data_IF_818994164482
#
_entry.id   IF_818994164482
#
_cell.length_a   1.000
_cell.length_b   1.000
_cell.length_c   1.000
_cell.angle_alpha   90.00
_cell.angle_beta   90.00
_cell.angle_gamma   90.00
#
_symmetry.space_group_name_H-M   'P 1'
#
loop_
_entity.id
_entity.type
_entity.pdbx_description
1 polymer ?
#
# COMPACT_ATOMS: atom_id res chain seq x y z
N UNK A 1 -10.98 -11.52 -0.07
CA UNK A 1 -11.35 -10.60 -1.34
C UNK A 1 -12.17 -9.41 -0.81
N UNK A 2 -12.90 -8.84 -0.53
CA UNK A 2 -13.47 -7.55 -0.19
C UNK A 2 -11.99 -6.70 0.98
N UNK A 3 -11.45 -7.84 2.06
CA UNK A 3 -10.68 -7.41 2.81
C UNK A 3 -9.75 -6.66 1.89
N UNK A 4 -9.06 -6.93 1.15
CA UNK A 4 -8.08 -6.39 0.65
C UNK A 4 -8.22 -5.29 -0.55
N UNK A 5 -9.39 -5.28 -0.88
CA UNK A 5 -9.69 -4.02 -1.36
C UNK A 5 -9.25 -2.40 -0.94
N UNK A 6 -9.80 -2.55 -0.49
CA UNK A 6 -8.73 -0.91 0.45
C UNK A 6 -7.39 -0.59 0.44
N UNK A 7 -7.06 -1.46 0.89
CA UNK A 7 -5.23 -1.99 0.99
C UNK A 7 -4.91 -1.52 -0.61
N UNK A 8 -5.44 -2.32 -1.83
CA UNK A 8 -4.76 -2.26 -2.94
C UNK A 8 -5.12 -1.01 -3.02
N UNK A 9 -6.12 -0.16 -2.91
CA UNK A 9 -6.60 1.30 -3.67
C UNK A 9 -5.81 2.24 -3.08
N UNK A 10 -5.26 2.34 -1.55
CA UNK A 10 -4.72 2.95 -1.21
C UNK A 10 -2.85 3.13 -1.45
N UNK A 11 -2.38 1.68 -1.75
CA UNK A 11 -0.84 1.58 -1.92
C UNK A 11 -1.21 1.58 -3.29
N UNK A 12 -2.13 2.53 -3.91
CA UNK A 12 -1.51 3.00 -5.38
C UNK A 12 -2.27 4.42 -5.63
N UNK A 13 -3.30 5.08 -5.09
CA UNK A 13 -4.01 6.17 -5.11
C UNK A 13 -4.33 6.45 -3.84
N UNK A 14 -3.73 7.50 -2.78
CA UNK A 14 -4.36 8.00 -1.61
C UNK A 14 -4.89 8.90 -1.58
N UNK A 15 -5.93 9.27 -1.52
CA UNK A 15 -6.92 10.86 -1.25
C UNK A 15 -6.91 10.85 0.05
N UNK A 16 -7.61 12.23 0.30
CA UNK A 16 -8.28 12.67 1.69
C UNK A 16 -9.12 11.06 2.11
N UNK A 17 -10.06 10.64 1.58
CA UNK A 17 -10.91 10.04 1.50
C UNK A 17 -10.66 8.47 1.64
N UNK A 18 -9.84 8.06 1.12
CA UNK A 18 -8.80 6.29 0.94
C UNK A 18 -8.03 6.40 2.91
N UNK A 19 -7.44 7.78 3.02
CA UNK A 19 -7.05 8.01 4.31
C UNK A 19 -7.92 7.84 5.32
N UNK A 20 -8.50 8.17 5.50
CA UNK A 20 -9.60 8.17 6.32
C UNK A 20 -10.48 6.77 6.60
N UNK A 21 -10.44 6.60 5.24
CA UNK A 21 -11.56 4.69 5.46
C UNK A 21 -10.27 3.96 5.87
N UNK A 22 -9.20 4.48 6.00
CA UNK A 22 -8.02 3.50 6.21
C UNK A 22 -8.03 3.58 8.04
N UNK A 23 -7.94 4.92 8.31
CA UNK A 23 -7.86 5.38 10.14
C UNK A 23 -9.38 4.75 10.75
N UNK A 24 -10.34 4.99 9.81
CA UNK A 24 -11.61 4.04 10.48
C UNK A 24 -11.85 2.68 10.62
N UNK A 25 -11.24 1.79 9.82
CA UNK A 25 -11.07 0.60 9.91
C UNK A 25 -10.34 -0.03 11.42
N UNK A 26 -10.87 -1.23 11.85
CA UNK A 26 -10.48 -1.35 13.11
C UNK A 26 -8.85 -2.25 12.79
N UNK A 27 -7.97 -2.05 13.80
CA UNK A 27 -6.82 -2.96 14.21
C UNK A 27 -6.85 -4.15 13.65
N UNK A 28 -7.66 -4.95 13.74
CA UNK A 28 -8.58 -6.17 13.36
C UNK A 28 -8.18 -6.36 11.46
N UNK A 29 -8.79 -5.53 11.34
CA UNK A 29 -8.93 -5.25 9.98
C UNK A 29 -7.85 -4.48 9.08
N UNK A 30 -6.81 -4.02 10.06
CA UNK A 30 -5.93 -3.56 9.03
C UNK A 30 -4.83 -4.45 8.98
N UNK A 31 -4.35 -5.14 10.60
CA UNK A 31 -3.73 -6.38 10.14
C UNK A 31 -3.85 -7.45 9.63
N UNK A 32 -5.17 -7.81 9.23
CA UNK A 32 -5.89 -8.94 8.19
C UNK A 32 -5.64 -8.59 6.84
N UNK A 33 -5.83 -7.22 6.46
CA UNK A 33 -5.46 -6.85 4.96
C UNK A 33 -4.09 -7.04 4.70
N UNK A 34 -3.10 -6.19 5.79
CA UNK A 34 -1.79 -6.35 5.73
C UNK A 34 -1.10 -7.57 5.36
N UNK A 35 -1.98 -9.15 6.49
CA UNK A 35 -1.42 -9.90 6.44
C UNK A 35 -1.13 -10.63 4.53
N UNK A 36 -2.77 -10.69 4.47
CA UNK A 36 -3.14 -10.97 3.12
C UNK A 36 -2.04 -10.10 1.70
N UNK A 37 -1.76 -9.19 1.98
CA UNK A 37 -1.06 -8.25 1.56
C UNK A 37 0.08 -8.73 0.98
N UNK A 38 1.08 -8.87 2.26
CA UNK A 38 2.31 -9.34 2.15
C UNK A 38 2.61 -10.72 2.04
N UNK A 39 1.47 -11.77 1.89
CA UNK A 39 1.55 -13.21 1.78
C UNK A 39 1.11 -13.02 0.31
N UNK A 40 0.81 -12.52 -0.49
CA UNK A 40 0.25 -12.18 -1.78
C UNK A 40 1.41 -11.66 -2.60
N UNK A 41 1.80 -10.29 -1.90
CA UNK A 41 3.36 -9.73 -2.58
C UNK A 41 4.60 -10.89 -2.82
N UNK A 42 5.12 -11.44 -1.71
CA UNK A 42 6.27 -12.05 -0.76
C UNK A 42 6.93 -13.10 -2.23
N UNK A 43 5.78 -14.00 -2.38
CA UNK A 43 5.95 -14.87 -4.16
C UNK A 43 6.52 -13.71 -5.00
N UNK A 44 5.62 -12.69 -5.54
CA UNK A 44 6.12 -11.91 -6.65
C UNK A 44 7.61 -11.19 -6.64
N UNK A 45 8.03 -10.66 -5.39
CA UNK A 45 9.22 -10.30 -4.82
C UNK A 45 10.18 -11.09 -5.31
N UNK A 46 10.46 -12.18 -4.38
CA UNK A 46 11.20 -13.28 -4.56
C UNK A 46 11.62 -13.89 -5.80
N UNK A 47 10.21 -14.44 -6.52
CA UNK A 47 10.42 -15.35 -7.15
C UNK A 47 10.83 -14.55 -8.72
N UNK A 48 9.42 -13.45 -9.13
CA UNK A 48 9.18 -12.94 -10.51
C UNK A 48 10.56 -11.59 -10.54
N UNK A 49 10.36 -10.75 -9.05
CA UNK A 49 11.50 -9.51 -9.17
C UNK A 49 12.79 -10.03 -8.79
N UNK A 50 13.60 -11.41 -8.52
CA UNK A 50 14.26 -11.93 -7.77
C UNK A 50 15.27 -11.15 -7.04
N UNK A 51 13.97 -10.52 -5.38
CA UNK A 51 14.54 -9.81 -4.00
C UNK A 51 15.26 -10.68 -3.70
N UNK A 52 15.70 -10.53 -2.44
CA UNK A 52 17.04 -11.03 -1.66
C UNK A 52 15.55 -10.82 -0.43
N UNK A 53 15.51 -12.03 0.92
CA UNK A 53 15.01 -11.60 1.29
C UNK A 53 14.99 -10.57 2.32
N UNK A 54 16.04 -9.70 2.64
CA UNK A 54 16.48 -8.74 3.28
C UNK A 54 15.73 -7.60 2.89
N UNK A 55 16.03 -7.69 0.87
CA UNK A 55 15.10 -6.45 0.37
C UNK A 55 13.28 -6.70 0.38
N UNK A 56 12.98 -7.81 0.75
CA UNK A 56 11.64 -7.86 0.58
C UNK A 56 10.91 -7.48 2.35
N UNK A 57 11.90 -7.69 3.76
CA UNK A 57 11.86 -7.48 4.35
C UNK A 57 11.80 -5.81 4.72
N UNK A 58 12.31 -5.40 4.15
CA UNK A 58 12.70 -3.88 3.89
C UNK A 58 11.86 -3.04 3.18
N UNK A 59 11.18 -3.92 1.67
CA UNK A 59 9.91 -3.27 1.07
C UNK A 59 8.23 -3.48 2.46
N UNK A 60 8.37 -4.71 2.97
CA UNK A 60 7.59 -4.76 3.79
C UNK A 60 7.58 -3.73 5.11
N UNK A 61 8.68 -2.96 5.35
CA UNK A 61 8.47 -1.83 6.32
C UNK A 61 8.35 -0.97 5.95
N UNK A 62 8.62 -0.52 4.68
CA UNK A 62 8.35 0.55 3.66
C UNK A 62 6.79 0.98 3.88
N UNK A 63 5.94 -0.34 3.47
CA UNK A 63 4.71 -0.42 3.23
C UNK A 63 4.00 -0.59 4.55
N UNK A 64 4.56 -0.76 5.67
CA UNK A 64 4.08 -0.91 7.36
C UNK A 64 4.17 0.89 7.51
N UNK A 65 5.24 1.27 7.47
CA UNK A 65 5.06 2.96 7.98
C UNK A 65 4.36 3.94 7.10
N UNK A 66 4.30 3.36 6.08
CA UNK A 66 3.19 3.83 4.72
C UNK A 66 1.62 3.89 4.85
N UNK A 67 0.98 2.32 5.75
CA UNK A 67 0.22 2.64 6.08
C UNK A 67 -0.20 3.34 7.95
N UNK A 68 1.04 3.36 8.24
CA UNK A 68 0.96 3.99 9.38
C UNK A 68 0.52 5.38 9.43
N UNK A 69 1.66 5.88 8.38
CA UNK A 69 0.86 7.35 8.16
C UNK A 69 -0.05 7.84 7.81
N UNK A 70 -0.76 6.85 6.94
CA UNK A 70 -2.01 7.28 6.57
C UNK A 70 -3.35 7.07 7.48
N UNK A 71 -2.66 6.35 8.59
CA UNK A 71 -3.27 6.47 10.20
C UNK A 71 -3.51 7.97 10.74
N UNK A 72 -2.02 8.18 10.63
CA UNK A 72 -2.52 9.50 11.42
C UNK A 72 -2.80 10.77 10.98
N UNK A 73 -2.58 10.16 9.19
CA UNK A 73 -3.37 11.17 8.55
C UNK A 73 -4.71 11.60 8.74
N UNK A 74 -5.21 10.22 8.34
CA UNK A 74 -6.70 10.36 8.95
C UNK A 74 -7.44 10.98 10.26
N UNK A 75 -6.38 10.49 11.14
CA UNK A 75 -6.92 11.09 12.13
C UNK A 75 -6.71 12.57 12.93
N UNK A 76 -5.45 12.99 11.87
CA UNK A 76 -4.80 14.00 13.16
C UNK A 76 -4.90 15.24 11.68
N UNK A 77 -5.65 14.87 10.47
CA UNK A 77 -5.58 15.85 9.18
C UNK A 77 -6.81 16.55 9.70
N UNK A 78 -6.60 18.07 9.81
CA UNK A 78 -7.82 19.01 10.41
C UNK A 78 -9.02 19.47 9.37
N UNK A 79 -8.67 18.83 7.89
CA UNK A 79 -9.66 19.22 6.41
C UNK A 79 -8.80 18.70 6.05
N UNK A 80 -10.18 18.15 4.66
CA UNK A 80 -9.36 17.56 4.00
C UNK A 80 -8.22 17.85 2.45
N UNK A 81 -8.15 19.64 2.35
CA UNK A 81 -6.71 20.00 2.15
C UNK A 81 -5.44 19.53 2.69
N UNK A 82 -5.67 19.66 4.27
CA UNK A 82 -4.04 19.27 4.77
C UNK A 82 -3.84 17.74 4.50
N UNK A 83 -5.01 16.95 4.98
CA UNK A 83 -5.04 15.17 4.37
C UNK A 83 -4.41 15.32 2.97
N UNK A 84 -4.93 15.66 2.22
CA UNK A 84 -4.42 15.33 0.74
C UNK A 84 -2.75 15.85 0.67
N UNK A 85 -2.44 17.15 1.20
CA UNK A 85 -1.29 17.62 1.12
C UNK A 85 -0.53 16.52 1.75
N UNK A 86 -0.91 16.15 2.69
CA UNK A 86 0.22 15.06 3.90
C UNK A 86 0.36 13.56 3.19
N UNK A 87 -1.21 13.12 2.75
CA UNK A 87 -0.92 12.09 1.48
C UNK A 87 -0.19 11.66 0.54
N UNK A 88 0.35 13.60 -0.15
CA UNK A 88 1.04 13.41 -1.40
C UNK A 88 2.30 12.90 -0.90
N UNK A 89 2.55 13.62 0.31
CA UNK A 89 4.49 13.33 0.63
C UNK A 89 4.61 11.72 1.45
N UNK A 90 3.35 11.50 1.92
CA UNK A 90 3.55 9.98 2.41
C UNK A 90 4.07 9.09 0.74
N UNK A 91 3.07 9.44 -0.48
CA UNK A 91 3.30 8.44 -1.22
C UNK A 91 4.34 8.66 -2.06
N UNK A 92 5.28 9.98 -2.20
CA UNK A 92 6.30 10.29 -2.37
C UNK A 92 7.50 9.79 -1.43
N UNK A 93 7.39 9.87 -0.61
CA UNK A 93 8.37 9.12 0.64
C UNK A 93 8.87 7.60 0.47
N UNK A 94 7.40 7.25 0.50
CA UNK A 94 7.08 5.87 0.02
C UNK A 94 7.94 5.20 -1.71
N UNK A 95 7.77 5.60 -2.54
CA UNK A 95 7.99 5.22 -3.91
C UNK A 95 9.57 5.80 -3.59
N UNK A 96 9.99 6.72 -3.05
CA UNK A 96 11.83 7.00 -2.69
C UNK A 96 12.21 5.96 -2.09
N UNK A 97 11.81 5.74 -0.91
CA UNK A 97 12.27 4.66 -0.57
C UNK A 97 12.24 3.34 -0.76
N UNK A 98 11.19 2.75 -1.56
CA UNK A 98 11.40 1.93 -2.57
C UNK A 98 11.92 1.74 -3.87
N UNK A 99 12.58 2.80 -4.50
CA UNK A 99 13.01 3.21 -5.65
C UNK A 99 14.97 2.63 -4.81
N UNK A 100 15.11 3.29 -3.97
CA UNK A 100 16.66 2.63 -3.13
C UNK A 100 16.49 1.13 -2.79
N UNK A 101 15.21 0.66 -2.44
CA UNK A 101 15.96 -0.73 -2.08
C UNK A 101 15.48 -1.52 -3.38
N UNK A 102 14.76 -1.42 -4.16
CA UNK A 102 14.97 -2.22 -5.31
C UNK A 102 14.95 -1.84 -7.00
N UNK A 103 15.25 -0.26 -7.21
CA UNK A 103 15.66 0.40 -8.31
C UNK A 103 14.43 0.98 -8.98
N UNK A 104 14.30 2.01 -9.77
CA UNK A 104 12.83 2.06 -10.24
C UNK A 104 12.25 1.30 -10.82
N UNK A 105 12.87 0.26 -11.92
CA UNK A 105 12.32 -0.25 -13.29
C UNK A 105 11.71 -1.51 -12.26
N UNK A 106 12.42 -2.09 -11.13
CA UNK A 106 11.60 -2.90 -10.33
C UNK A 106 10.07 -2.63 -9.49
N UNK A 107 9.93 -1.53 -8.97
CA UNK A 107 9.65 -0.50 -8.53
C UNK A 107 8.24 -0.43 -9.52
N UNK A 108 8.50 0.00 -10.25
CA UNK A 108 7.58 0.23 -11.05
C UNK A 108 6.59 -1.13 -11.55
N UNK A 109 7.22 -2.34 -11.98
CA UNK A 109 6.86 -3.77 -11.97
C UNK A 109 5.91 -4.16 -10.98
N UNK A 110 6.61 -3.75 -9.88
CA UNK A 110 5.70 -4.24 -8.47
C UNK A 110 4.21 -3.01 -8.46
N UNK A 111 4.29 -1.69 -9.04
CA UNK A 111 3.01 -1.04 -9.21
C UNK A 111 2.22 -1.45 -10.23
N UNK A 112 2.62 -1.86 -11.25
CA UNK A 112 2.05 -2.93 -12.47
C UNK A 112 1.05 -3.94 -11.81
N UNK A 113 2.03 -4.85 -10.80
CA UNK A 113 1.64 -6.10 -10.11
C UNK A 113 0.30 -6.05 -9.45
N UNK A 114 0.45 -4.47 -8.31
CA UNK A 114 -0.61 -4.11 -7.42
C UNK A 114 -1.87 -4.08 -8.32
N UNK A 115 -1.68 -3.13 -9.20
CA UNK A 115 -2.78 -2.47 -10.07
C UNK A 115 -3.61 -3.47 -10.53
N UNK A 116 -3.07 -4.51 -11.56
CA UNK A 116 -3.71 -5.64 -11.81
C UNK A 116 -4.20 -6.33 -10.50
N UNK A 117 -3.61 -6.66 -9.71
CA UNK A 117 -4.23 -7.76 -8.52
C UNK A 117 -5.67 -6.50 -7.85
N UNK A 118 -5.65 -5.56 -7.91
CA UNK A 118 -6.98 -4.58 -7.88
C UNK A 118 -7.65 -4.77 -8.84
N UNK A 119 -7.40 -5.14 -10.17
CA UNK A 119 -8.46 -5.34 -10.91
C UNK A 119 -9.37 -6.00 -10.81
N UNK A 120 -8.34 -7.44 -10.54
CA UNK A 120 -9.49 -8.31 -10.66
C UNK A 120 -10.06 -8.63 -8.96
N UNK A 121 -9.51 -7.94 -8.26
CA UNK A 121 -10.50 -8.12 -6.79
C UNK A 121 -11.56 -7.48 -7.52
N UNK A 122 -11.46 -5.90 -7.98
CA UNK A 122 -12.69 -5.12 -8.18
C UNK A 122 -13.46 -6.06 -9.25
N UNK A 123 -13.15 -6.75 -10.18
CA UNK A 123 -13.82 -7.60 -11.37
C UNK A 123 -14.53 -9.07 -10.60
N UNK A 124 -13.73 -9.39 -9.27
CA UNK A 124 -14.97 -10.59 -8.48
C UNK A 124 -15.61 -9.98 -7.92
N UNK A 125 -15.87 -8.57 -7.54
CA UNK A 125 -16.67 -7.89 -6.84
C UNK A 125 -18.35 -7.43 -7.67
N UNK A 126 -17.69 -7.33 -9.06
CA UNK A 126 -19.05 -6.79 -9.63
C UNK A 126 -19.53 -8.78 -10.26
N UNK A 127 -19.05 -9.61 -10.20
CA UNK A 127 -19.57 -10.69 -10.51
C UNK A 127 -20.47 -11.59 -9.69
#
# INVERSE_FOLDING_TARGET
MKKLLLLLVVMLMVSATQAQKWADLSDEQKISQLQDFRADNQKYLKETLKLSDEQVTDIDNVNIAFLAALDRIGRYGKDDATKEKWAKTAIAARSSQLDVIMGAEKRKKFQDYVAAKLKKVQAAQKG
#
